data_IF_779393416295
#
_entry.id   IF_779393416295
#
_cell.length_a   1.000
_cell.length_b   1.000
_cell.length_c   1.000
_cell.angle_alpha   90.00
_cell.angle_beta   90.00
_cell.angle_gamma   90.00
#
_symmetry.space_group_name_H-M   'P 1'
#
loop_
_entity.id
_entity.type
_entity.pdbx_description
1 polymer ?
#
# COMPACT_ATOMS: atom_id res chain seq x y z
N UNK A 1 2.15 -7.81 -1.24
CA UNK A 1 1.47 -6.40 -1.48
C UNK A 1 2.09 -6.04 -0.11
N UNK A 2 3.12 -4.95 0.03
CA UNK A 2 3.21 -3.91 1.40
C UNK A 2 2.36 -2.95 0.73
N UNK A 3 2.08 -2.59 2.63
CA UNK A 3 0.98 -1.46 3.29
C UNK A 3 1.81 -1.04 4.60
N UNK A 4 2.29 0.61 3.96
CA UNK A 4 2.69 1.27 5.54
C UNK A 4 1.39 1.65 6.22
N UNK A 5 1.46 1.32 7.35
CA UNK A 5 0.20 2.11 8.09
C UNK A 5 0.21 2.95 9.40
N UNK A 6 -0.54 4.07 9.80
CA UNK A 6 -0.27 4.77 10.94
C UNK A 6 -1.86 5.61 11.11
N UNK A 7 -2.39 5.19 12.18
CA UNK A 7 -3.64 5.06 12.79
C UNK A 7 -4.85 5.23 11.55
N UNK A 8 -4.56 3.42 10.97
CA UNK A 8 -5.81 3.57 9.50
C UNK A 8 -6.99 1.97 9.85
N UNK A 9 -7.50 2.12 11.28
CA UNK A 9 -8.59 1.07 11.70
C UNK A 9 -9.87 1.33 11.04
N UNK A 10 -9.85 2.05 10.09
CA UNK A 10 -11.47 2.05 9.66
C UNK A 10 -11.22 1.69 8.21
N UNK A 11 -9.92 1.63 7.75
CA UNK A 11 -9.70 1.52 6.22
C UNK A 11 -8.92 0.24 5.94
N UNK A 12 -7.77 -0.12 6.91
CA UNK A 12 -6.95 -1.07 6.83
C UNK A 12 -7.81 -2.64 6.12
N UNK A 13 -9.05 -2.80 6.75
CA UNK A 13 -9.52 -4.28 6.90
C UNK A 13 -9.86 -4.20 5.34
N UNK A 14 -10.64 -3.29 4.63
CA UNK A 14 -11.00 -3.08 3.56
C UNK A 14 -9.86 -3.10 2.06
N UNK A 15 -8.71 -2.67 2.88
CA UNK A 15 -7.13 -2.66 1.61
C UNK A 15 -6.91 -4.13 1.48
N UNK A 16 -6.68 -4.37 2.90
CA UNK A 16 -6.28 -6.11 3.04
C UNK A 16 -6.97 -6.84 1.65
N UNK A 17 -8.37 -6.69 1.99
CA UNK A 17 -9.55 -7.86 1.42
C UNK A 17 -9.55 -7.37 0.24
N UNK A 18 -9.18 -6.50 -0.38
CA UNK A 18 -9.23 -5.83 -1.35
C UNK A 18 -8.26 -6.30 -2.54
N UNK A 19 -6.96 -6.62 -1.93
CA UNK A 19 -5.45 -6.52 -2.42
C UNK A 19 -5.70 -8.28 -2.42
N UNK A 20 -6.17 -8.56 -1.16
CA UNK A 20 -6.18 -10.43 -1.26
C UNK A 20 -7.20 -11.14 -2.40
N UNK A 21 -8.54 -10.23 -3.16
CA UNK A 21 -9.32 -11.08 -3.70
C UNK A 21 -8.65 -10.33 -5.09
N UNK A 22 -8.17 -9.14 -5.54
CA UNK A 22 -7.58 -8.42 -6.52
C UNK A 22 -6.24 -9.41 -7.24
N UNK A 23 -5.13 -9.58 -6.02
CA UNK A 23 -4.13 -10.77 -6.31
C UNK A 23 -4.40 -12.12 -5.77
N UNK A 24 -5.20 -12.87 -6.23
CA UNK A 24 -4.93 -14.37 -5.66
C UNK A 24 -3.44 -14.99 -5.13
N UNK A 25 -3.50 -15.74 -4.07
CA UNK A 25 -2.14 -16.40 -3.78
C UNK A 25 -1.07 -14.98 -3.54
N UNK A 26 -1.46 -14.02 -3.61
CA UNK A 26 -0.53 -12.39 -2.80
C UNK A 26 -0.29 -12.62 -1.30
N UNK A 27 1.12 -12.56 -0.73
CA UNK A 27 0.81 -12.20 1.00
C UNK A 27 0.67 -10.49 1.12
N UNK A 28 -0.24 -10.13 1.48
CA UNK A 28 -0.66 -8.79 2.31
C UNK A 28 0.47 -8.45 3.91
N UNK A 29 1.33 -7.94 3.69
CA UNK A 29 2.16 -7.91 4.77
C UNK A 29 1.81 -5.84 5.14
N UNK A 30 1.27 -5.93 6.69
CA UNK A 30 0.60 -4.68 7.36
C UNK A 30 1.82 -4.18 8.16
N UNK A 31 2.52 -3.11 7.92
CA UNK A 31 3.99 -2.73 8.46
C UNK A 31 3.00 -1.84 9.61
N UNK A 32 2.58 -1.70 10.77
CA UNK A 32 2.09 -1.08 12.01
C UNK A 32 3.42 0.24 12.32
N UNK A 33 3.44 1.87 12.00
CA UNK A 33 3.94 2.48 12.65
C UNK A 33 4.04 3.27 13.39
N UNK A 34 3.06 2.78 14.35
CA UNK A 34 3.20 3.38 16.01
C UNK A 34 1.54 4.03 16.01
N UNK A 35 0.60 2.77 15.25
CA UNK A 35 -0.68 3.63 15.04
C UNK A 35 -1.03 3.58 17.25
N UNK A 36 -2.15 4.29 17.36
CA UNK A 36 -2.83 4.20 18.56
C UNK A 36 -4.57 3.22 18.68
N UNK A 37 -4.85 3.25 17.35
CA UNK A 37 -5.95 2.81 17.07
C UNK A 37 -6.03 1.37 16.64
N UNK A 38 -6.96 0.42 16.40
CA UNK A 38 -7.05 -0.62 16.08
C UNK A 38 -6.52 -1.13 14.85
N UNK A 39 -5.65 -0.33 14.21
CA UNK A 39 -5.17 -0.77 13.42
C UNK A 39 -4.22 -2.41 12.56
N UNK A 40 -3.63 -2.46 13.49
CA UNK A 40 -3.13 -3.73 13.52
C UNK A 40 -3.85 -5.16 13.28
N UNK A 41 -4.99 -4.83 14.50
CA UNK A 41 -5.49 -5.86 15.28
C UNK A 41 -6.98 -6.07 13.97
N UNK A 42 -6.69 -5.30 13.31
CA UNK A 42 -8.28 -5.32 12.07
C UNK A 42 -7.36 -5.72 10.81
N UNK A 43 -5.54 -5.57 10.78
CA UNK A 43 -5.17 -6.07 10.17
C UNK A 43 -5.30 -7.33 9.34
N UNK A 44 -4.69 -8.04 10.75
CA UNK A 44 -4.41 -9.56 11.33
C UNK A 44 -5.93 -9.85 10.91
N UNK A 45 -6.99 -9.45 11.71
CA UNK A 45 -8.13 -10.36 10.97
C UNK A 45 -8.81 -10.19 9.98
N UNK A 46 -8.34 -9.25 9.13
CA UNK A 46 -8.87 -9.44 7.61
C UNK A 46 -7.65 -10.34 7.08
N UNK A 47 -6.52 -10.82 7.73
CA UNK A 47 -5.97 -11.95 6.85
C UNK A 47 -4.22 -10.96 6.28
N UNK A 48 -4.23 -10.16 6.71
CA UNK A 48 -2.21 -9.80 7.08
C UNK A 48 -1.66 -10.09 7.37
N UNK A 49 -0.32 -10.12 7.19
CA UNK A 49 0.88 -10.65 8.00
C UNK A 49 1.56 -8.93 8.78
N UNK A 50 0.86 -8.77 9.48
CA UNK A 50 1.26 -7.51 10.62
C UNK A 50 2.62 -7.58 10.83
N UNK A 51 3.59 -6.27 10.84
CA UNK A 51 4.69 -5.64 11.58
C UNK A 51 4.92 -4.35 11.85
N UNK A 52 5.80 -4.67 12.71
CA UNK A 52 5.77 -3.06 13.71
C UNK A 52 7.33 -2.52 13.02
N UNK A 53 7.02 -1.09 12.82
CA UNK A 53 8.22 -0.25 12.85
C UNK A 53 8.48 0.78 13.91
N UNK A 54 9.43 0.77 14.86
CA UNK A 54 9.37 1.76 15.71
C UNK A 54 9.70 3.24 15.33
N UNK A 55 10.96 3.08 14.14
CA UNK A 55 11.24 4.57 13.84
C UNK A 55 9.78 5.61 13.05
N UNK A 56 10.06 6.64 13.74
CA UNK A 56 8.62 7.38 12.71
C UNK A 56 9.12 7.22 11.34
N UNK A 57 8.14 7.33 10.56
CA UNK A 57 7.75 8.35 9.54
C UNK A 57 7.97 6.71 8.15
N UNK A 58 7.19 7.45 7.61
CA UNK A 58 6.87 6.87 6.34
C UNK A 58 8.25 6.61 5.30
N UNK A 59 9.07 7.35 5.36
CA UNK A 59 10.42 6.34 4.43
C UNK A 59 11.11 4.98 5.34
N UNK A 60 11.10 5.44 7.19
CA UNK A 60 11.48 4.14 7.83
C UNK A 60 10.70 3.16 7.56
N UNK A 61 9.35 2.99 7.52
CA UNK A 61 8.52 1.86 7.60
C UNK A 61 8.69 1.39 6.53
N UNK A 62 8.65 1.91 4.68
CA UNK A 62 9.00 1.79 3.46
C UNK A 62 10.22 1.64 3.27
N UNK A 63 11.54 1.47 3.70
CA UNK A 63 13.01 1.00 4.04
C UNK A 63 12.79 -0.45 4.73
N UNK A 64 12.29 -0.43 5.70
CA UNK A 64 11.82 -1.66 6.72
C UNK A 64 10.96 -2.75 5.78
N UNK A 65 10.26 -2.29 5.32
CA UNK A 65 9.29 -3.45 4.48
C UNK A 65 10.24 -3.94 3.53
N UNK A 66 10.95 -3.14 2.83
CA UNK A 66 11.53 -3.85 1.54
C UNK A 66 12.95 -4.50 2.10
N UNK A 67 13.45 -4.50 3.19
CA UNK A 67 14.69 -5.24 3.71
C UNK A 67 13.78 -6.40 4.40
N UNK A 68 12.85 -6.74 4.91
CA UNK A 68 12.06 -7.73 5.64
C UNK A 68 11.56 -8.70 5.08
N UNK A 69 11.26 -8.42 3.84
CA UNK A 69 10.20 -9.13 2.61
C UNK A 69 10.95 -9.04 1.17
N UNK A 70 11.13 -10.69 1.01
CA UNK A 70 11.63 -11.09 -0.17
C UNK A 70 10.85 -11.74 -0.88
N UNK A 71 10.46 -10.88 -2.01
CA UNK A 71 9.52 -11.48 -3.02
C UNK A 71 9.49 -11.23 -4.33
N UNK A 72 9.39 -12.11 -5.68
CA UNK A 72 9.29 -12.10 -7.33
C UNK A 72 8.86 -10.67 -7.10
N UNK A 73 7.78 -10.06 -6.77
CA UNK A 73 7.39 -8.98 -6.65
C UNK A 73 6.55 -7.84 -5.69
N UNK A 74 6.89 -6.67 -5.74
CA UNK A 74 6.14 -5.85 -5.17
C UNK A 74 5.18 -5.02 -5.65
N UNK A 75 4.00 -4.77 -4.74
CA UNK A 75 2.80 -3.97 -4.79
C UNK A 75 2.97 -3.33 -3.43
N UNK A 76 3.00 -2.02 -3.56
CA UNK A 76 3.33 -1.38 -2.50
C UNK A 76 1.75 0.02 -2.41
N UNK A 77 1.16 -0.46 -1.71
CA UNK A 77 -0.20 0.61 -1.33
C UNK A 77 0.12 1.41 -0.09
N UNK A 78 -1.10 2.60 -0.12
CA UNK A 78 -0.93 3.33 1.32
C UNK A 78 -2.38 2.36 2.13
N UNK A 79 -2.43 2.63 3.56
CA UNK A 79 -3.82 2.02 4.06
C UNK A 79 -4.91 2.04 4.31
N UNK A 80 -4.71 4.05 3.45
CA UNK A 80 -5.90 4.56 3.90
C UNK A 80 -6.92 4.59 2.74
N UNK A 81 -7.07 3.52 2.56
CA UNK A 81 -8.35 2.92 1.31
C UNK A 81 -8.36 3.74 -0.24
N UNK A 82 -7.54 4.74 -0.41
CA UNK A 82 -7.29 5.86 -1.57
C UNK A 82 -7.17 4.84 -2.84
N UNK A 83 -6.73 3.96 -2.82
CA UNK A 83 -6.09 3.25 -4.23
C UNK A 83 -7.33 1.90 -4.71
N UNK A 84 -7.34 2.00 -5.63
CA UNK A 84 -8.70 0.90 -5.69
C UNK A 84 -7.36 -0.52 -6.58
N UNK A 85 -7.63 -1.39 -5.41
CA UNK A 85 -6.95 -2.55 -5.42
C UNK A 85 -7.37 -3.52 -6.31
N UNK A 86 -8.42 -3.29 -6.81
CA UNK A 86 -8.83 -4.17 -8.85
C UNK A 86 -7.74 -3.50 -9.64
N UNK A 87 -6.61 -2.78 -9.36
CA UNK A 87 -6.29 -2.24 -10.46
C UNK A 87 -5.15 -3.29 -10.77
N UNK A 88 -4.43 -3.49 -9.60
CA UNK A 88 -3.33 -4.38 -9.22
C UNK A 88 -3.25 -5.29 -10.00
N UNK A 89 -3.93 -5.64 -10.10
CA UNK A 89 -3.22 -7.25 -11.18
C UNK A 89 -3.37 -6.79 -12.94
N UNK A 90 -3.80 -5.45 -13.26
CA UNK A 90 -3.34 -4.99 -14.51
C UNK A 90 -2.16 -4.97 -14.43
N UNK A 91 -1.52 -3.78 -13.42
CA UNK A 91 -0.02 -3.65 -13.62
C UNK A 91 0.68 -4.34 -13.16
N UNK A 92 0.09 -5.84 -12.56
CA UNK A 92 1.15 -7.20 -12.42
C UNK A 92 1.35 -7.10 -13.47
N UNK A 93 0.30 -7.67 -14.46
CA UNK A 93 0.41 -8.03 -15.97
C UNK A 93 1.45 -6.84 -16.78
N UNK A 94 1.17 -6.09 -16.89
CA UNK A 94 2.00 -5.15 -17.24
C UNK A 94 3.46 -4.86 -17.12
N UNK A 95 3.65 -5.35 -15.62
CA UNK A 95 5.42 -5.47 -15.21
C UNK A 95 5.66 -6.97 -16.19
N UNK A 96 5.03 -7.78 -15.76
CA UNK A 96 5.56 -9.36 -16.28
C UNK A 96 5.83 -9.14 -17.76
N UNK A 97 4.36 -8.79 -18.57
CA UNK A 97 4.68 -9.42 -19.67
C UNK A 97 5.19 -8.29 -20.84
N UNK A 98 5.33 -6.86 -20.26
CA UNK A 98 5.96 -5.89 -21.01
C UNK A 98 7.62 -6.07 -20.50
N UNK A 99 8.41 -6.43 -19.21
CA UNK A 99 9.68 -6.70 -19.01
C UNK A 99 9.77 -5.69 -18.71
N UNK A 100 9.58 -4.78 -17.34
CA UNK A 100 9.21 -3.90 -16.88
C UNK A 100 9.78 -3.70 -15.34
N UNK A 101 10.70 -3.26 -15.20
CA UNK A 101 10.93 -2.88 -14.06
C UNK A 101 10.39 -2.14 -12.99
N UNK A 102 9.46 -1.28 -13.28
CA UNK A 102 8.77 -1.21 -12.30
C UNK A 102 7.28 -0.09 -13.16
N UNK A 103 5.83 -0.49 -12.57
CA UNK A 103 4.52 0.36 -13.20
C UNK A 103 4.38 0.89 -12.32
N UNK A 104 4.11 2.18 -12.25
CA UNK A 104 3.18 3.15 -11.30
C UNK A 104 1.97 3.46 -11.83
N UNK A 105 1.06 3.05 -10.83
CA UNK A 105 -0.30 3.52 -10.94
C UNK A 105 -0.84 5.36 -10.97
N UNK A 106 -1.17 5.89 -12.27
CA UNK A 106 -1.42 7.25 -12.01
C UNK A 106 -2.53 7.43 -11.77
N UNK A 107 -3.35 8.33 -11.36
CA UNK A 107 -4.78 9.48 -11.41
C UNK A 107 -4.89 10.12 -12.20
N UNK A 108 -5.85 9.61 -13.22
CA UNK A 108 -6.53 10.77 -14.27
C UNK A 108 -7.57 11.24 -13.75
N UNK A 109 -7.66 12.33 -13.76
CA UNK A 109 -9.10 13.57 -13.89
C UNK A 109 -9.33 13.88 -12.14
N UNK A 110 -7.80 13.98 -11.78
CA UNK A 110 -7.77 15.45 -10.61
C UNK A 110 -7.83 16.36 -11.48
N UNK A 111 -9.41 16.93 -11.23
CA UNK A 111 -9.17 18.29 -11.46
C UNK A 111 -10.35 18.55 -9.75
N UNK A 112 -9.80 19.58 -9.47
CA UNK A 112 -9.62 19.84 -8.15
C UNK A 112 -10.13 19.17 -6.96
N UNK A 113 -9.41 19.37 -5.86
CA UNK A 113 -9.44 18.70 -4.56
C UNK A 113 -9.37 17.49 -3.99
N UNK A 114 -8.10 17.16 -3.75
CA UNK A 114 -8.04 16.22 -2.76
C UNK A 114 -6.43 16.99 -1.87
N UNK A 115 -7.43 17.68 -0.87
CA UNK A 115 -6.28 18.64 -0.29
C UNK A 115 -5.24 18.13 0.76
N UNK A 116 -3.99 19.29 -0.08
CA UNK A 116 -3.30 19.87 1.09
C UNK A 116 -1.92 20.53 -0.46
N UNK A 117 -1.78 21.70 -0.69
CA UNK A 117 -1.47 22.55 -1.39
C UNK A 117 0.24 22.14 -2.13
N UNK A 118 0.46 21.14 -1.44
CA UNK A 118 2.26 20.70 -1.60
C UNK A 118 2.19 19.25 -2.77
N UNK A 119 1.08 18.54 -2.58
CA UNK A 119 1.57 17.28 -4.15
C UNK A 119 1.28 17.62 -5.48
N UNK A 120 0.56 18.89 -5.82
CA UNK A 120 0.45 19.23 -7.48
C UNK A 120 1.75 19.37 -7.66
N UNK A 121 2.28 19.87 -7.13
CA UNK A 121 3.62 20.56 -7.39
C UNK A 121 4.46 19.26 -7.94
N UNK A 122 4.75 18.44 -6.85
CA UNK A 122 5.38 17.12 -6.72
C UNK A 122 5.22 16.46 -7.74
N UNK A 123 3.53 16.18 -8.26
CA UNK A 123 3.53 15.62 -9.41
C UNK A 123 3.55 15.87 -11.01
N UNK A 124 4.13 17.28 -11.17
CA UNK A 124 5.01 18.26 -12.20
C UNK A 124 6.43 18.24 -12.19
N UNK A 125 7.26 17.46 -11.42
CA UNK A 125 8.46 17.43 -11.71
C UNK A 125 8.99 15.95 -12.63
#
# INVERSE_FOLDING_TARGET
VLVPCLDEAATIGGVVTGFRSALPGCTVYVYDNGSADDTARRAAEAGAVVRSEAAPGKGAVVRRMFADVDADLYVMADGDGTYDAAQAGQLVKHLREDDLDMVVGARSGVTVDAGRAGHAFGNRL
#
